data_IF_659856635183
#
_entry.id   IF_659856635183
#
_cell.length_a   1.000
_cell.length_b   1.000
_cell.length_c   1.000
_cell.angle_alpha   90.00
_cell.angle_beta   90.00
_cell.angle_gamma   90.00
#
_symmetry.space_group_name_H-M   'P 1'
#
loop_
_entity.id
_entity.type
_entity.pdbx_description
1 polymer ?
#
# COMPACT_ATOMS: atom_id res chain seq x y z
N UNK A 1 54.73 -0.76 3.77
CA UNK A 1 53.89 -1.89 3.47
C UNK A 1 52.73 -1.94 3.61
N UNK A 2 51.67 -1.96 2.52
CA UNK A 2 50.45 -2.22 3.02
C UNK A 2 50.04 -3.64 2.88
N UNK A 3 49.89 -3.82 4.13
CA UNK A 3 49.21 -5.55 4.73
C UNK A 3 47.93 -5.52 3.99
N UNK A 4 48.26 -6.57 2.84
CA UNK A 4 46.75 -7.01 2.47
C UNK A 4 46.25 -7.70 3.42
N UNK A 5 45.27 -7.02 4.09
CA UNK A 5 43.77 -7.66 4.52
C UNK A 5 43.45 -8.70 3.66
N UNK A 6 43.39 -9.89 4.11
CA UNK A 6 43.37 -11.20 3.19
C UNK A 6 41.80 -10.85 3.87
N UNK A 7 40.61 -10.26 2.87
CA UNK A 7 39.16 -10.85 3.20
C UNK A 7 39.05 -12.56 3.94
N UNK A 8 38.70 -12.25 4.81
CA UNK A 8 37.97 -13.91 5.33
C UNK A 8 36.89 -13.78 4.92
N UNK A 9 36.92 -14.56 4.66
CA UNK A 9 35.32 -15.28 3.65
C UNK A 9 34.89 -16.58 5.13
N UNK A 10 33.95 -16.06 5.71
CA UNK A 10 33.25 -16.95 7.02
C UNK A 10 33.57 -18.34 6.59
N UNK A 11 33.39 -19.55 6.68
CA UNK A 11 33.33 -20.81 6.58
C UNK A 11 32.38 -21.44 7.84
N UNK A 12 30.88 -21.77 6.55
CA UNK A 12 29.85 -22.25 7.74
C UNK A 12 30.17 -23.26 7.28
N UNK A 13 29.24 -24.30 8.51
CA UNK A 13 28.96 -25.46 8.46
C UNK A 13 27.92 -25.73 9.77
N UNK A 14 26.75 -27.09 8.93
CA UNK A 14 25.99 -26.95 9.49
C UNK A 14 26.31 -28.56 9.82
N UNK A 15 25.07 -28.49 11.31
CA UNK A 15 24.88 -29.96 12.36
C UNK A 15 24.16 -30.10 13.30
N UNK A 16 23.69 -31.08 13.68
CA UNK A 16 22.61 -31.19 14.86
C UNK A 16 23.76 -31.31 16.09
N UNK A 17 23.14 -30.30 17.26
CA UNK A 17 24.12 -30.87 18.12
C UNK A 17 23.04 -31.32 19.15
N UNK A 18 23.24 -32.67 19.12
CA UNK A 18 22.89 -33.59 20.54
C UNK A 18 22.19 -33.37 21.68
N UNK A 19 23.85 -32.58 22.33
CA UNK A 19 23.24 -32.21 23.72
C UNK A 19 22.10 -30.78 24.22
N UNK A 20 22.38 -30.06 22.94
CA UNK A 20 21.30 -28.89 23.46
C UNK A 20 19.85 -29.06 22.76
N UNK A 21 19.83 -30.66 21.78
CA UNK A 21 18.56 -30.86 21.13
C UNK A 21 18.21 -29.59 19.83
N UNK A 22 18.98 -29.20 19.17
CA UNK A 22 19.18 -28.10 18.47
C UNK A 22 19.94 -28.13 17.09
N UNK A 23 18.83 -27.65 16.04
CA UNK A 23 20.04 -27.72 14.75
C UNK A 23 20.67 -26.60 14.52
N UNK A 24 21.89 -26.44 14.24
CA UNK A 24 22.71 -25.43 14.26
C UNK A 24 24.05 -25.17 13.56
N UNK A 25 23.83 -23.90 12.63
CA UNK A 25 24.83 -23.03 11.82
C UNK A 25 25.91 -22.59 12.41
N UNK A 26 27.67 -23.46 12.40
CA UNK A 26 28.81 -22.73 12.90
C UNK A 26 29.01 -21.93 11.90
N UNK A 27 29.64 -20.96 11.93
CA UNK A 27 30.41 -19.28 11.33
C UNK A 27 31.41 -19.32 11.84
N UNK A 28 32.49 -20.21 11.68
CA UNK A 28 33.53 -19.57 12.23
C UNK A 28 34.05 -19.06 13.62
N UNK A 29 34.68 -17.91 13.73
CA UNK A 29 35.09 -17.14 14.56
C UNK A 29 33.88 -16.25 14.97
N UNK A 30 32.96 -15.76 14.26
CA UNK A 30 31.44 -15.12 14.33
C UNK A 30 30.29 -15.55 14.86
N UNK A 31 30.42 -17.29 15.22
CA UNK A 31 29.54 -17.29 15.97
C UNK A 31 28.56 -18.56 15.98
N UNK A 32 27.53 -19.12 16.18
CA UNK A 32 26.85 -19.96 15.95
C UNK A 32 25.33 -19.32 15.96
N UNK A 33 24.80 -20.10 15.08
CA UNK A 33 23.01 -19.67 14.40
C UNK A 33 21.89 -20.98 15.47
N UNK A 34 21.36 -20.97 16.15
CA UNK A 34 20.72 -22.23 16.45
C UNK A 34 19.14 -22.39 16.21
N UNK A 35 18.58 -23.04 14.91
CA UNK A 35 17.73 -23.15 15.01
C UNK A 35 16.47 -24.19 15.19
N UNK A 36 15.00 -23.76 15.13
CA UNK A 36 14.13 -24.14 15.25
C UNK A 36 13.97 -26.13 14.84
N UNK A 37 13.93 -25.98 13.70
CA UNK A 37 14.52 -27.59 13.01
C UNK A 37 15.35 -27.23 11.92
N UNK A 38 15.42 -28.77 11.42
CA UNK A 38 16.46 -29.09 10.54
C UNK A 38 16.02 -27.95 8.88
N UNK A 39 14.89 -28.00 8.52
CA UNK A 39 14.51 -27.40 7.62
C UNK A 39 14.75 -25.66 7.55
N UNK A 40 14.69 -25.18 8.96
CA UNK A 40 14.84 -23.68 8.97
C UNK A 40 16.79 -23.50 9.19
N UNK A 41 17.44 -24.25 9.28
CA UNK A 41 18.90 -24.71 9.36
C UNK A 41 19.35 -24.83 7.87
N UNK A 42 18.31 -25.43 7.10
CA UNK A 42 19.15 -26.14 5.79
C UNK A 42 18.99 -24.60 5.25
N UNK A 43 17.41 -23.86 5.64
CA UNK A 43 17.31 -22.77 4.41
C UNK A 43 18.15 -21.52 4.88
N UNK A 44 18.47 -21.46 6.16
CA UNK A 44 19.27 -19.97 6.40
C UNK A 44 20.76 -19.99 6.43
N UNK A 45 21.01 -21.82 6.37
CA UNK A 45 22.66 -22.04 5.59
C UNK A 45 22.47 -21.61 4.05
N UNK A 46 21.34 -22.51 2.57
CA UNK A 46 21.63 -22.07 1.77
C UNK A 46 21.84 -20.74 1.68
N UNK A 47 21.01 -19.71 2.65
CA UNK A 47 20.26 -18.25 2.69
C UNK A 47 22.38 -17.91 2.74
N UNK A 48 23.38 -17.78 3.96
CA UNK A 48 23.84 -17.73 4.19
C UNK A 48 25.20 -18.11 3.01
N UNK A 49 25.08 -18.77 2.35
CA UNK A 49 26.42 -19.24 1.21
C UNK A 49 25.60 -18.97 -0.20
N UNK A 50 25.02 -17.76 -0.53
CA UNK A 50 24.12 -17.40 -1.70
C UNK A 50 23.82 -18.65 -2.62
N UNK A 51 23.36 -19.90 -1.88
CA UNK A 51 23.37 -20.94 -2.88
C UNK A 51 22.00 -21.21 -2.98
N UNK A 52 21.32 -20.81 -4.80
CA UNK A 52 20.36 -21.04 -5.56
C UNK A 52 19.44 -19.92 -4.38
N UNK A 53 19.16 -19.03 -4.52
CA UNK A 53 18.83 -17.62 -4.11
C UNK A 53 17.45 -17.73 -4.57
N UNK A 54 16.90 -17.91 -6.09
CA UNK A 54 15.76 -17.41 -6.60
C UNK A 54 14.79 -18.47 -6.48
N UNK A 55 14.79 -19.44 -5.29
CA UNK A 55 14.27 -20.48 -4.70
C UNK A 55 13.18 -20.04 -3.08
N UNK A 56 14.26 -19.04 -2.79
CA UNK A 56 13.84 -18.53 -1.53
C UNK A 56 12.81 -17.03 -1.90
N UNK A 57 13.95 -16.13 -2.91
CA UNK A 57 13.61 -15.04 -2.91
C UNK A 57 13.52 -14.47 -4.83
N UNK A 58 12.04 -13.63 -4.74
CA UNK A 58 12.04 -13.22 -6.30
C UNK A 58 13.17 -12.02 -5.74
N UNK A 59 14.51 -12.31 -6.07
CA UNK A 59 15.53 -10.92 -6.07
C UNK A 59 15.65 -10.39 -7.20
N UNK A 60 15.32 -10.84 -8.12
CA UNK A 60 15.71 -10.10 -9.59
C UNK A 60 15.02 -9.11 -10.41
N UNK A 61 13.80 -8.87 -9.49
CA UNK A 61 13.12 -7.78 -9.51
C UNK A 61 13.21 -6.60 -8.78
N UNK A 62 13.53 -5.34 -9.29
CA UNK A 62 13.40 -3.80 -8.62
C UNK A 62 12.11 -3.54 -8.93
N UNK A 63 11.72 -2.62 -7.64
CA UNK A 63 10.28 -2.04 -7.89
C UNK A 63 10.82 -0.31 -8.12
N UNK A 64 10.96 0.38 -8.91
CA UNK A 64 10.99 2.16 -8.39
C UNK A 64 10.10 2.63 -8.64
N UNK A 65 9.91 3.48 -7.49
CA UNK A 65 8.88 4.34 -7.34
C UNK A 65 9.23 5.90 -7.01
N UNK A 66 8.51 6.62 -8.68
CA UNK A 66 9.05 8.25 -8.66
C UNK A 66 9.23 8.96 -7.64
N UNK A 67 9.83 9.60 -7.54
CA UNK A 67 10.72 10.80 -6.42
C UNK A 67 11.31 9.87 -5.31
N UNK A 68 11.21 8.70 -5.35
CA UNK A 68 11.95 7.98 -3.86
C UNK A 68 12.81 7.10 -4.39
N UNK A 69 12.70 6.12 -4.52
CA UNK A 69 14.33 5.21 -5.11
C UNK A 69 13.55 3.78 -5.82
N UNK A 70 14.87 3.25 -6.03
CA UNK A 70 15.11 1.88 -6.32
C UNK A 70 14.90 0.80 -5.05
N UNK A 71 13.46 0.13 -5.17
CA UNK A 71 13.74 -1.19 -4.13
C UNK A 71 14.06 -1.84 -4.63
N UNK A 72 14.90 -2.80 -3.94
CA UNK A 72 15.27 -4.27 -3.49
C UNK A 72 15.03 -5.39 -2.59
N UNK A 73 14.71 -6.67 -2.79
CA UNK A 73 14.79 -7.20 -1.47
C UNK A 73 16.00 -7.03 -0.73
N UNK A 74 17.23 -7.38 -1.31
CA UNK A 74 18.28 -6.70 -0.69
C UNK A 74 18.62 -5.16 0.24
N UNK A 75 17.84 -4.32 -0.50
CA UNK A 75 17.63 -3.35 0.04
C UNK A 75 17.26 -2.83 1.54
N UNK A 76 15.90 -3.84 1.33
CA UNK A 76 14.56 -4.02 2.65
C UNK A 76 15.16 -4.58 3.92
N UNK A 77 15.92 -5.77 2.92
CA UNK A 77 16.62 -6.67 4.42
C UNK A 77 17.62 -5.64 5.23
N UNK A 78 18.80 -5.10 4.59
CA UNK A 78 19.72 -4.35 4.89
C UNK A 78 19.29 -3.06 5.97
N UNK A 79 18.34 -2.56 5.54
CA UNK A 79 17.98 -1.49 6.74
C UNK A 79 16.81 -1.97 7.50
N UNK A 80 16.18 -3.01 7.26
CA UNK A 80 15.68 -3.67 8.31
C UNK A 80 16.17 -3.84 9.31
N UNK A 81 17.27 -4.92 8.83
CA UNK A 81 18.60 -5.39 10.18
C UNK A 81 19.04 -4.24 10.59
N UNK A 82 18.99 -3.38 10.39
CA UNK A 82 20.01 -1.75 11.22
C UNK A 82 18.41 -1.65 12.02
N UNK A 83 17.15 -1.23 11.57
CA UNK A 83 16.56 -1.06 12.38
C UNK A 83 16.64 -1.84 14.01
N UNK A 84 16.26 -3.45 13.00
CA UNK A 84 16.39 -4.36 14.47
C UNK A 84 17.69 -4.21 15.52
N UNK A 85 19.02 -4.01 14.70
CA UNK A 85 19.73 -3.43 15.25
C UNK A 85 19.97 -2.71 16.54
N UNK A 86 19.60 -1.35 15.88
CA UNK A 86 19.53 -0.58 17.03
C UNK A 86 18.02 -0.62 17.91
N UNK A 87 17.24 -1.32 17.56
CA UNK A 87 16.23 -1.78 18.88
C UNK A 87 16.78 -2.92 20.09
N UNK A 88 17.65 -3.81 19.52
CA UNK A 88 18.34 -4.62 20.37
C UNK A 88 19.59 -3.30 21.34
N UNK A 89 20.13 -2.51 20.71
CA UNK A 89 21.01 -1.78 21.29
C UNK A 89 20.39 -0.72 22.65
N UNK A 90 19.20 -0.14 22.06
CA UNK A 90 18.16 -0.05 22.92
C UNK A 90 17.52 -0.07 23.98
N UNK A 91 17.80 -1.88 23.44
CA UNK A 91 16.94 -2.61 24.52
C UNK A 91 15.43 -2.82 24.63
N UNK A 92 15.00 -2.13 23.23
CA UNK A 92 13.91 -2.01 23.05
C UNK A 92 13.09 -3.58 22.44
N UNK A 93 13.59 -4.41 21.43
CA UNK A 93 13.56 -5.49 20.88
C UNK A 93 12.92 -6.59 21.84
N UNK A 94 13.88 -6.28 23.10
CA UNK A 94 12.91 -7.44 24.59
C UNK A 94 12.60 -7.36 24.69
N UNK A 95 11.15 -5.92 24.76
CA UNK A 95 10.25 -5.36 25.08
C UNK A 95 9.14 -6.06 24.40
N UNK A 96 9.48 -6.50 22.78
CA UNK A 96 8.54 -6.67 21.92
C UNK A 96 7.84 -7.96 21.95
N UNK A 97 6.33 -8.48 21.74
CA UNK A 97 6.43 -9.75 21.45
C UNK A 97 6.54 -10.48 20.42
N UNK A 98 6.23 -11.46 20.31
CA UNK A 98 6.11 -12.20 18.98
C UNK A 98 5.68 -11.91 17.58
N UNK A 99 4.59 -11.60 18.27
CA UNK A 99 3.64 -10.18 16.94
C UNK A 99 3.99 -9.27 16.37
N UNK A 100 4.67 -8.45 17.61
CA UNK A 100 5.49 -7.23 17.44
C UNK A 100 7.02 -7.69 16.68
N UNK A 101 7.46 -8.19 17.07
CA UNK A 101 8.86 -8.68 16.38
C UNK A 101 8.67 -9.51 14.94
N UNK A 102 7.24 -9.86 14.93
CA UNK A 102 7.61 -10.70 12.96
C UNK A 102 6.80 -8.92 12.05
N UNK A 103 6.48 -7.69 12.88
CA UNK A 103 5.52 -6.46 12.27
C UNK A 103 7.00 -5.95 11.39
N UNK A 104 8.41 -6.53 11.81
CA UNK A 104 9.50 -5.96 11.07
C UNK A 104 10.06 -7.01 9.93
N UNK A 105 9.58 -8.26 10.02
CA UNK A 105 9.75 -9.14 8.97
C UNK A 105 9.09 -8.99 7.98
N UNK A 106 7.26 -8.23 8.31
CA UNK A 106 6.49 -8.18 7.09
C UNK A 106 7.05 -8.05 5.65
N UNK A 107 7.24 -6.74 5.77
CA UNK A 107 7.63 -5.96 4.23
C UNK A 107 8.77 -7.44 3.33
N UNK A 108 9.70 -7.80 4.03
CA UNK A 108 10.31 -9.50 3.57
C UNK A 108 9.71 -10.26 2.96
N UNK A 109 8.89 -10.61 4.03
CA UNK A 109 7.58 -12.05 3.54
C UNK A 109 6.73 -11.44 2.67
N UNK A 110 6.20 -10.35 2.58
CA UNK A 110 5.37 -9.61 1.42
C UNK A 110 6.00 -9.72 -0.12
N UNK A 111 7.63 -9.32 -0.10
CA UNK A 111 8.08 -9.04 -0.89
C UNK A 111 8.11 -11.09 -1.74
N UNK A 112 8.58 -12.10 -0.87
CA UNK A 112 8.46 -13.16 -1.16
C UNK A 112 7.55 -13.54 -2.14
N UNK A 113 6.31 -12.86 -1.81
CA UNK A 113 5.09 -13.29 -2.25
C UNK A 113 4.86 -12.72 -3.61
N UNK A 114 6.04 -11.92 -3.79
CA UNK A 114 5.64 -10.99 -4.75
C UNK A 114 4.63 -10.02 -4.70
N UNK A 115 4.30 -9.09 -3.46
CA UNK A 115 3.25 -8.29 -3.09
C UNK A 115 4.33 -7.06 -2.96
N UNK A 116 4.82 -6.86 -4.18
CA UNK A 116 5.74 -5.64 -4.33
C UNK A 116 5.74 -4.41 -3.52
N UNK A 117 4.92 -3.72 -3.90
CA UNK A 117 3.75 -2.62 -3.58
C UNK A 117 3.35 -2.92 -2.29
N UNK A 118 2.72 -3.78 -1.55
CA UNK A 118 2.76 -3.97 0.01
C UNK A 118 3.61 -3.86 0.64
N UNK A 119 4.55 -4.65 0.21
CA UNK A 119 6.02 -4.58 0.91
C UNK A 119 6.97 -2.96 1.54
N UNK A 120 6.63 -2.52 -0.16
CA UNK A 120 7.15 -1.37 -0.23
C UNK A 120 6.70 0.37 0.67
N UNK A 121 5.09 -0.34 1.05
CA UNK A 121 4.70 0.44 1.37
C UNK A 121 4.85 0.31 3.35
N UNK A 122 4.91 -1.06 3.39
CA UNK A 122 4.86 -1.29 4.42
C UNK A 122 6.18 -0.51 5.08
N UNK A 123 7.10 -0.99 4.19
CA UNK A 123 8.73 -0.89 4.80
C UNK A 123 8.44 0.62 4.81
N UNK A 124 8.29 1.29 3.69
CA UNK A 124 8.05 3.35 4.21
C UNK A 124 7.59 3.92 5.68
N UNK A 125 6.50 2.78 5.82
CA UNK A 125 5.99 3.01 6.90
C UNK A 125 7.48 3.04 8.26
N UNK A 126 8.04 2.06 8.26
CA UNK A 126 9.20 2.02 8.93
C UNK A 126 10.09 3.57 9.10
N UNK A 127 10.41 3.84 7.75
CA UNK A 127 11.62 4.41 7.35
C UNK A 127 10.94 6.03 7.24
N UNK A 128 9.91 6.19 7.75
CA UNK A 128 9.10 7.34 7.80
C UNK A 128 9.15 8.13 6.69
N UNK A 129 9.77 8.27 5.55
CA UNK A 129 10.01 8.84 3.73
C UNK A 129 8.91 9.48 3.72
N UNK A 130 7.49 9.77 4.65
CA UNK A 130 6.35 10.73 4.29
C UNK A 130 5.50 10.06 2.47
N UNK A 131 4.85 10.74 2.50
CA UNK A 131 4.05 10.32 1.39
C UNK A 131 4.44 9.87 -0.19
N UNK A 132 3.59 8.55 -0.43
CA UNK A 132 3.86 7.90 -1.49
C UNK A 132 3.22 8.20 -2.81
N UNK A 133 3.63 9.33 -3.62
CA UNK A 133 3.34 9.90 -5.59
C UNK A 133 3.30 8.67 -6.05
N UNK A 134 2.08 8.10 -6.99
CA UNK A 134 1.30 7.10 -7.82
C UNK A 134 2.18 7.69 -8.79
N UNK A 135 3.22 6.85 -9.73
CA UNK A 135 3.31 7.12 -11.04
C UNK A 135 2.37 6.15 -12.51
N UNK A 136 3.35 6.72 -12.82
CA UNK A 136 2.48 5.31 -14.18
C UNK A 136 2.03 4.18 -13.98
N UNK A 137 3.51 3.30 -13.33
CA UNK A 137 3.88 2.66 -13.37
C UNK A 137 3.29 1.56 -11.99
N UNK A 138 2.72 2.36 -10.80
CA UNK A 138 1.55 2.14 -9.80
C UNK A 138 0.25 2.43 -10.52
N UNK A 139 0.19 2.93 -11.02
CA UNK A 139 -1.52 3.51 -12.00
C UNK A 139 -1.71 2.03 -12.72
N UNK A 140 -0.70 1.71 -13.77
CA UNK A 140 -0.80 0.23 -14.60
C UNK A 140 -0.93 -0.86 -13.73
N UNK A 141 -0.34 -1.32 -12.40
CA UNK A 141 -0.42 -2.12 -11.67
C UNK A 141 -2.23 -2.00 -11.07
N UNK A 142 -2.18 -0.76 -10.40
CA UNK A 142 -3.50 -0.93 -10.10
C UNK A 142 -4.80 -1.18 -11.33
N UNK A 143 -4.45 -0.92 -12.77
CA UNK A 143 -5.60 -0.94 -13.44
C UNK A 143 -5.17 -2.47 -14.17
N UNK A 144 -4.46 -3.47 -13.23
CA UNK A 144 -4.32 -4.26 -13.85
C UNK A 144 -5.32 -5.44 -12.51
N UNK A 145 -6.20 -5.11 -11.29
CA UNK A 145 -6.61 -5.30 -10.44
C UNK A 145 -8.38 -5.54 -11.10
N UNK A 146 -8.71 -6.96 -11.71
CA UNK A 146 -9.95 -7.10 -12.31
C UNK A 146 -11.12 -6.48 -11.22
N UNK A 147 -11.17 -6.85 -9.81
CA UNK A 147 -12.34 -6.32 -9.06
C UNK A 147 -12.65 -5.04 -8.96
N UNK A 148 -11.18 -4.16 -9.00
CA UNK A 148 -11.27 -2.21 -8.80
C UNK A 148 -12.39 -1.69 -10.47
N UNK A 149 -11.84 -3.09 -11.61
CA UNK A 149 -12.09 -2.73 -12.90
C UNK A 149 -13.91 -2.68 -13.26
N UNK A 150 -14.43 -4.18 -12.20
CA UNK A 150 -15.81 -4.56 -12.23
C UNK A 150 -16.31 -3.16 -11.50
N UNK A 151 -15.90 -2.59 -10.10
CA UNK A 151 -16.43 -1.64 -9.18
C UNK A 151 -16.28 -0.25 -9.86
N UNK A 152 -15.18 -0.44 -11.44
CA UNK A 152 -15.25 1.44 -12.44
C UNK A 152 -16.52 0.73 -13.01
N UNK A 153 -16.97 0.05 -13.82
CA UNK A 153 -17.52 -0.18 -14.72
C UNK A 153 -18.92 -0.46 -13.64
N UNK A 154 -19.63 -1.08 -12.72
CA UNK A 154 -20.40 -0.30 -11.64
C UNK A 154 -20.92 1.04 -11.35
N UNK A 155 -19.69 2.16 -11.25
CA UNK A 155 -19.27 3.36 -10.96
C UNK A 155 -19.96 3.98 -12.60
N UNK A 156 -19.60 3.58 -13.71
CA UNK A 156 -19.98 4.29 -14.82
C UNK A 156 -21.48 4.25 -15.30
N UNK A 157 -21.98 3.09 -14.38
CA UNK A 157 -23.34 2.35 -15.09
C UNK A 157 -24.39 3.33 -13.50
N UNK A 158 -24.07 3.80 -12.49
CA UNK A 158 -24.37 4.52 -11.78
C UNK A 158 -24.27 5.97 -12.26
N UNK A 159 -23.38 6.62 -12.99
CA UNK A 159 -23.15 7.73 -13.53
C UNK A 159 -24.04 8.07 -14.57
N UNK A 160 -24.17 7.37 -15.13
CA UNK A 160 -25.07 7.17 -16.36
C UNK A 160 -26.78 7.17 -15.71
N UNK A 161 -26.81 5.95 -14.75
CA UNK A 161 -28.51 6.49 -14.34
C UNK A 161 -29.05 7.86 -14.00
N UNK A 162 -27.81 8.49 -13.30
CA UNK A 162 -28.07 10.12 -13.07
C UNK A 162 -27.93 11.31 -14.08
N UNK A 163 -27.32 10.49 -14.86
CA UNK A 163 -26.88 11.67 -16.15
C UNK A 163 -28.25 12.28 -16.44
N UNK A 164 -28.19 13.51 -17.08
CA UNK A 164 -29.70 14.51 -17.48
C UNK A 164 -30.76 14.57 -15.81
N UNK A 165 -30.24 14.15 -14.40
CA UNK A 165 -31.22 14.33 -13.49
C UNK A 165 -30.92 15.39 -12.57
N UNK A 166 -31.66 16.37 -11.95
CA UNK A 166 -31.24 16.99 -11.06
C UNK A 166 -30.75 16.52 -9.94
N UNK A 167 -29.38 16.90 -9.28
CA UNK A 167 -28.96 16.47 -7.93
C UNK A 167 -28.75 17.73 -7.01
N UNK A 168 -29.59 17.53 -6.24
CA UNK A 168 -29.93 18.88 -5.21
C UNK A 168 -29.13 18.31 -3.87
N UNK A 169 -29.02 17.14 -3.32
CA UNK A 169 -27.53 16.99 -2.55
C UNK A 169 -26.99 15.46 -2.85
N UNK A 170 -26.24 15.03 -2.14
CA UNK A 170 -25.16 14.54 -2.28
C UNK A 170 -26.00 13.05 -2.46
N UNK A 171 -26.05 11.87 -4.18
CA UNK A 171 -26.25 10.42 -4.17
C UNK A 171 -25.01 9.76 -3.64
N UNK A 172 -25.68 8.40 -2.66
CA UNK A 172 -24.93 7.61 -2.43
C UNK A 172 -25.99 6.23 -2.73
N UNK A 173 -25.39 5.50 -3.44
CA UNK A 173 -25.83 4.19 -3.68
C UNK A 173 -24.14 3.10 -3.64
N UNK A 174 -24.23 2.20 -2.71
CA UNK A 174 -23.77 1.11 -2.31
C UNK A 174 -21.82 1.89 -2.29
N UNK A 175 -21.25 2.11 -2.77
CA UNK A 175 -19.54 2.38 -2.91
C UNK A 175 -19.58 4.41 -3.85
N UNK A 176 -20.72 3.93 -4.56
CA UNK A 176 -20.53 5.29 -5.60
C UNK A 176 -21.18 6.20 -4.51
N UNK A 177 -21.04 7.28 -4.85
CA UNK A 177 -21.32 8.61 -4.56
C UNK A 177 -21.19 10.16 -6.12
N UNK A 178 -22.36 10.46 -6.01
CA UNK A 178 -22.50 11.96 -7.03
C UNK A 178 -22.63 12.99 -6.11
N UNK A 179 -21.98 14.36 -6.19
CA UNK A 179 -21.87 15.32 -5.18
C UNK A 179 -22.92 16.07 -5.77
N UNK A 180 -23.63 16.95 -5.12
CA UNK A 180 -24.20 18.05 -5.62
C UNK A 180 -23.24 19.21 -5.52
N UNK A 181 -21.76 19.32 -5.29
CA UNK A 181 -21.13 20.83 -5.62
C UNK A 181 -21.31 21.85 -5.14
N UNK A 182 -21.84 21.89 -3.90
CA UNK A 182 -22.43 22.97 -3.10
C UNK A 182 -21.37 24.26 -2.76
N UNK A 183 -20.04 23.59 -2.69
CA UNK A 183 -18.63 24.69 -2.09
C UNK A 183 -18.35 25.19 -3.64
N UNK A 184 -18.51 24.38 -5.27
CA UNK A 184 -18.29 25.20 -5.65
C UNK A 184 -19.84 26.23 -6.60
N UNK A 185 -20.76 25.72 -5.95
CA UNK A 185 -21.86 26.71 -6.37
C UNK A 185 -21.79 27.75 -5.57
N UNK A 186 -21.11 27.81 -4.14
CA UNK A 186 -20.96 29.02 -3.54
C UNK A 186 -20.05 29.86 -3.76
N UNK A 187 -18.64 29.46 -4.51
CA UNK A 187 -17.81 30.17 -5.16
C UNK A 187 -18.44 30.98 -6.81
N UNK A 188 -18.78 30.10 -7.56
CA UNK A 188 -18.89 30.79 -9.02
C UNK A 188 -20.16 31.87 -8.85
N UNK A 189 -21.26 31.80 -7.08
CA UNK A 189 -21.64 33.16 -6.89
C UNK A 189 -21.18 34.23 -6.83
N UNK A 190 -20.10 34.15 -6.60
CA UNK A 190 -19.19 35.37 -5.46
C UNK A 190 -18.57 36.08 -7.23
N UNK A 191 -18.35 35.60 -7.98
CA UNK A 191 -17.78 35.71 -9.01
C UNK A 191 -18.94 36.79 -10.59
N UNK A 192 -18.13 37.45 -11.02
CA UNK A 192 -18.51 38.65 -11.74
C UNK A 192 -18.23 38.10 -13.28
N UNK A 193 -17.03 37.49 -13.32
CA UNK A 193 -16.71 37.12 -14.57
C UNK A 193 -17.80 36.62 -15.48
N UNK A 194 -17.72 36.44 -17.18
CA UNK A 194 -19.01 35.92 -18.14
C UNK A 194 -18.36 34.56 -17.98
N UNK A 195 -17.09 34.38 -18.14
CA UNK A 195 -16.28 33.24 -18.64
C UNK A 195 -14.87 33.03 -17.30
N UNK A 196 -15.15 31.70 -16.69
CA UNK A 196 -13.95 31.45 -15.77
C UNK A 196 -13.45 29.95 -15.79
N UNK A 197 -12.43 29.66 -15.84
CA UNK A 197 -11.30 28.58 -15.65
C UNK A 197 -11.34 27.83 -14.24
N UNK A 198 -12.11 26.99 -14.17
CA UNK A 198 -11.48 25.74 -13.10
C UNK A 198 -11.01 24.86 -13.44
N UNK A 199 -9.66 24.93 -13.03
CA UNK A 199 -8.32 24.07 -13.41
C UNK A 199 -7.51 23.69 -11.75
N UNK A 200 -6.62 22.85 -12.43
CA UNK A 200 -5.97 21.99 -10.40
C UNK A 200 -5.71 23.47 -9.77
N UNK A 201 -5.71 24.20 -9.78
CA UNK A 201 -5.45 25.40 -8.79
C UNK A 201 -6.45 25.73 -7.91
N UNK A 202 -7.66 25.04 -8.80
CA UNK A 202 -9.21 24.96 -7.64
C UNK A 202 -8.56 24.16 -5.93
N UNK A 203 -8.86 24.22 -5.64
CA UNK A 203 -9.29 23.33 -4.00
C UNK A 203 -10.19 22.25 -4.39
N UNK A 204 -9.59 21.06 -4.27
CA UNK A 204 -10.18 19.57 -4.53
C UNK A 204 -11.31 19.20 -4.25
N UNK A 205 -11.74 20.10 -2.86
CA UNK A 205 -12.98 20.07 -2.55
C UNK A 205 -14.42 20.94 -3.23
N UNK A 206 -13.78 21.62 -3.89
CA UNK A 206 -14.44 22.29 -4.95
C UNK A 206 -15.01 21.39 -6.19
N UNK A 207 -13.94 20.86 -6.97
CA UNK A 207 -13.61 19.92 -8.38
C UNK A 207 -14.23 18.58 -8.28
N UNK A 208 -13.93 18.37 -6.60
CA UNK A 208 -14.76 16.49 -6.64
C UNK A 208 -16.24 16.63 -6.93
N UNK A 209 -16.33 15.71 -8.12
CA UNK A 209 -17.46 15.71 -8.34
C UNK A 209 -18.39 14.47 -7.92
N UNK A 210 -17.67 13.33 -8.06
CA UNK A 210 -17.87 12.27 -7.73
C UNK A 210 -17.20 11.08 -7.21
N UNK A 211 -16.88 9.97 -6.29
CA UNK A 211 -16.30 8.94 -5.59
C UNK A 211 -16.95 7.56 -5.88
N UNK A 212 -16.01 6.70 -6.19
CA UNK A 212 -16.56 5.27 -5.73
C UNK A 212 -15.43 4.95 -4.47
N UNK A 213 -15.07 3.88 -4.03
CA UNK A 213 -14.35 2.79 -3.35
C UNK A 213 -14.91 1.33 -3.88
N UNK A 214 -13.51 0.84 -3.87
CA UNK A 214 -13.76 -0.65 -3.53
C UNK A 214 -13.41 -1.09 -1.96
N UNK A 215 -14.32 -1.72 -1.38
CA UNK A 215 -14.44 -2.30 -0.01
C UNK A 215 -13.82 -3.45 -0.03
N UNK A 216 -12.90 -3.88 0.89
CA UNK A 216 -12.45 -5.57 0.99
C UNK A 216 -13.20 -5.89 1.95
N UNK A 217 -13.65 -6.81 1.58
CA UNK A 217 -15.21 -7.75 2.55
C UNK A 217 -14.31 -9.11 3.14
N UNK A 218 -14.70 -10.22 4.17
CA UNK A 218 -14.76 -11.50 4.61
C UNK A 218 -14.03 -12.17 3.46
N UNK A 219 -15.13 -12.25 2.56
CA UNK A 219 -14.93 -13.16 1.16
C UNK A 219 -13.69 -12.69 0.25
N UNK A 220 -13.30 -11.34 -0.02
CA UNK A 220 -12.23 -11.22 -0.81
C UNK A 220 -10.50 -12.04 -0.48
N UNK A 221 -10.17 -12.52 -1.60
CA UNK A 221 -8.92 -12.82 -1.62
C UNK A 221 -7.90 -12.16 -0.91
N UNK A 222 -7.84 -12.06 0.42
CA UNK A 222 -6.75 -11.32 1.11
C UNK A 222 -4.98 -12.21 0.10
N UNK A 223 -4.57 -12.74 -0.36
CA UNK A 223 -3.73 -13.64 -1.29
C UNK A 223 -3.04 -12.63 -2.51
N UNK A 224 -4.41 -11.15 -2.78
CA UNK A 224 -3.95 -10.77 -4.15
C UNK A 224 -2.57 -9.93 -3.62
N UNK A 225 -1.70 -9.53 -4.71
CA UNK A 225 -0.92 -8.35 -4.20
C UNK A 225 -1.58 -6.90 -4.54
N UNK A 226 -2.84 -6.90 -4.62
CA UNK A 226 -3.89 -5.24 -4.72
C UNK A 226 -4.19 -5.28 -3.31
N UNK A 227 -4.62 -6.19 -2.90
CA UNK A 227 -5.48 -6.63 -1.45
C UNK A 227 -4.50 -6.15 -0.96
N UNK A 228 -3.29 -6.66 -0.86
CA UNK A 228 -2.40 -6.72 0.32
C UNK A 228 -1.60 -5.25 0.44
N UNK A 229 -1.96 -4.76 -1.21
CA UNK A 229 -1.04 -3.01 -0.77
C UNK A 229 -1.89 -1.56 -0.45
N UNK A 230 -3.31 -2.12 -0.90
CA UNK A 230 -4.22 -0.85 -1.46
C UNK A 230 -5.31 -1.11 -0.18
N UNK A 231 -5.35 -2.48 0.54
CA UNK A 231 -6.91 -2.88 1.49
C UNK A 231 -8.03 -2.22 0.39
N UNK A 232 -9.06 -1.67 1.63
CA UNK A 232 -10.18 -0.50 1.22
C UNK A 232 -9.60 0.19 0.42
N UNK A 233 -10.00 0.87 -1.23
CA UNK A 233 -9.40 2.04 -1.88
C UNK A 233 -10.68 2.60 -1.97
N UNK A 234 -10.33 3.94 -2.15
CA UNK A 234 -11.27 5.40 -2.49
C UNK A 234 -10.64 5.79 -3.86
N UNK A 235 -11.36 6.29 -4.56
CA UNK A 235 -10.96 6.61 -5.83
C UNK A 235 -11.83 8.19 -6.65
N UNK A 236 -11.44 9.15 -6.54
CA UNK A 236 -12.14 9.95 -6.56
C UNK A 236 -12.00 11.00 -8.07
N UNK A 237 -13.01 11.81 -8.50
CA UNK A 237 -13.19 12.48 -9.99
C UNK A 237 -13.10 13.93 -9.37
N UNK A 238 -12.56 14.40 -10.44
CA UNK A 238 -12.26 16.10 -10.00
C UNK A 238 -12.46 16.60 -11.27
N UNK A 239 -13.06 17.40 -11.64
CA UNK A 239 -13.02 18.49 -12.52
C UNK A 239 -12.60 19.06 -13.09
N UNK A 240 -11.85 19.39 -14.78
CA UNK A 240 -11.62 20.66 -15.42
C UNK A 240 -12.49 21.04 -15.74
N UNK A 241 -12.54 22.31 -16.17
CA UNK A 241 -13.07 23.01 -17.23
C UNK A 241 -13.68 24.25 -17.48
N UNK A 242 -14.39 24.90 -18.39
CA UNK A 242 -14.65 26.59 -18.63
C UNK A 242 -16.12 26.35 -17.70
N UNK A 243 -16.29 27.01 -17.07
CA UNK A 243 -17.72 27.72 -16.82
C UNK A 243 -17.93 28.80 -17.25
N UNK A 244 -18.97 29.01 -17.92
CA UNK A 244 -20.24 30.23 -18.95
C UNK A 244 -21.73 30.50 -17.69
N UNK A 245 -21.66 31.95 -17.22
CA UNK A 245 -22.10 32.47 -16.51
C UNK A 245 -23.74 32.61 -17.02
N UNK A 246 -23.65 33.01 -18.32
CA UNK A 246 -24.98 33.11 -19.07
C UNK A 246 -25.61 31.62 -18.79
N UNK A 247 -25.13 30.48 -19.39
CA UNK A 247 -25.61 29.41 -19.61
C UNK A 247 -25.69 28.69 -17.97
N UNK A 248 -24.92 29.32 -17.28
CA UNK A 248 -25.22 28.59 -16.07
C UNK A 248 -24.34 26.46 -16.04
N UNK A 249 -23.23 27.01 -16.68
CA UNK A 249 -22.96 25.38 -17.40
C UNK A 249 -21.29 25.50 -17.18
N UNK A 250 -20.93 24.58 -16.76
CA UNK A 250 -19.10 24.14 -17.25
C UNK A 250 -19.44 23.55 -18.07
N UNK A 251 -18.61 23.64 -19.34
CA UNK A 251 -17.99 22.38 -20.43
C UNK A 251 -16.63 21.94 -19.79
N UNK A 252 -16.72 20.54 -19.81
CA UNK A 252 -15.28 19.74 -19.14
C UNK A 252 -14.49 19.73 -19.82
N UNK A 253 -13.13 19.89 -19.54
CA UNK A 253 -12.19 19.94 -20.51
C UNK A 253 -11.32 18.55 -19.98
N UNK A 254 -11.22 18.38 -18.53
CA UNK A 254 -10.42 17.15 -18.39
C UNK A 254 -11.18 16.52 -16.90
N UNK A 255 -11.57 15.33 -16.84
CA UNK A 255 -11.83 14.84 -15.98
C UNK A 255 -10.33 13.58 -15.56
N UNK A 256 -10.17 14.63 -13.82
CA UNK A 256 -8.94 13.75 -13.37
C UNK A 256 -9.48 12.39 -12.23
N UNK A 257 -8.93 11.77 -12.56
CA UNK A 257 -8.59 10.67 -11.29
C UNK A 257 -7.86 10.54 -10.67
N UNK A 258 -8.43 10.94 -9.01
CA UNK A 258 -7.65 11.10 -7.81
C UNK A 258 -7.64 9.77 -6.83
N UNK A 259 -6.48 9.59 -6.62
CA UNK A 259 -5.80 8.90 -5.28
C UNK A 259 -5.87 9.19 -4.14
N UNK A 260 -6.03 9.70 -3.02
CA UNK A 260 -5.82 10.08 -2.00
C UNK A 260 -6.16 9.32 -0.91
N UNK A 261 -4.98 8.54 0.01
CA UNK A 261 -6.02 7.29 0.60
C UNK A 261 -4.65 7.04 1.49
N UNK A 262 -5.27 6.80 3.02
CA UNK A 262 -4.18 6.66 3.92
C UNK A 262 -3.67 5.38 4.66
N UNK A 263 -2.14 5.01 4.50
CA UNK A 263 -1.93 4.19 5.11
C UNK A 263 -1.59 4.48 6.50
N UNK A 264 -2.70 3.89 7.23
CA UNK A 264 -2.98 3.89 8.41
C UNK A 264 -2.98 2.90 8.97
N UNK A 265 -3.12 2.69 10.54
CA UNK A 265 -3.37 1.31 11.19
C UNK A 265 -4.73 1.33 12.15
N UNK A 266 -5.53 2.39 11.78
CA UNK A 266 -6.34 2.90 12.75
C UNK A 266 -7.65 1.81 12.87
N UNK A 267 -8.52 1.57 13.78
CA UNK A 267 -9.43 0.54 13.70
C UNK A 267 -9.03 -1.22 14.17
N UNK A 268 -9.84 -1.62 13.70
CA UNK A 268 -10.01 -3.36 14.37
C UNK A 268 -9.89 -4.17 12.95
N UNK A 269 -8.97 -3.88 12.21
CA UNK A 269 -8.54 -4.54 11.19
C UNK A 269 -7.47 -5.59 11.42
N UNK A 270 -7.85 -6.91 10.98
CA UNK A 270 -7.12 -8.36 10.99
C UNK A 270 -6.61 -8.24 9.07
N UNK A 271 -4.87 -7.84 10.07
CA UNK A 271 -4.31 -8.32 8.94
C UNK A 271 -4.02 -9.51 8.08
N UNK A 272 -4.19 -10.63 8.74
CA UNK A 272 -4.13 -11.71 8.19
C UNK A 272 -3.21 -12.79 9.28
N UNK A 273 -3.17 -14.08 9.30
CA UNK A 273 -2.10 -14.74 9.94
C UNK A 273 -0.54 -15.04 9.06
N UNK A 274 0.15 -14.56 9.74
CA UNK A 274 1.38 -14.81 9.18
C UNK A 274 2.52 -15.81 9.49
N UNK A 275 3.17 -16.04 8.96
CA UNK A 275 4.25 -17.48 9.18
C UNK A 275 5.35 -16.72 10.09
N UNK A 276 5.96 -17.45 11.45
CA UNK A 276 6.59 -16.86 12.13
C UNK A 276 7.68 -16.76 11.11
N UNK A 277 8.22 -17.21 10.14
CA UNK A 277 9.51 -17.26 9.67
C UNK A 277 9.59 -16.62 8.16
N UNK A 278 10.47 -15.57 8.02
CA UNK A 278 11.08 -15.11 6.73
C UNK A 278 11.70 -16.24 5.56
N UNK A 279 11.53 -17.11 5.83
CA UNK A 279 12.08 -18.27 5.21
C UNK A 279 11.34 -19.15 4.59
N UNK A 280 10.23 -19.83 5.94
CA UNK A 280 9.00 -20.56 5.30
C UNK A 280 8.02 -19.50 4.12
N UNK A 281 8.94 -20.30 3.17
CA UNK A 281 7.23 -19.81 1.82
C UNK A 281 6.11 -20.06 2.06
N UNK A 282 5.02 -19.78 2.27
CA UNK A 282 3.99 -19.97 2.11
C UNK A 282 3.37 -19.68 1.09
N UNK A 283 2.71 -20.39 -0.14
CA UNK A 283 1.79 -19.82 -0.98
C UNK A 283 0.53 -18.70 -0.55
N UNK A 284 -0.03 -18.98 0.27
CA UNK A 284 -0.98 -18.43 0.86
C UNK A 284 -1.12 -18.05 2.39
N UNK A 285 -1.40 -16.42 2.51
CA UNK A 285 -1.65 -15.63 4.12
C UNK A 285 -2.88 -16.19 4.58
N UNK A 286 -3.54 -16.72 5.75
CA UNK A 286 -4.45 -17.30 6.15
C UNK A 286 -5.13 -15.71 6.43
N UNK A 287 -6.42 -15.79 6.21
CA UNK A 287 -7.23 -14.53 6.46
C UNK A 287 -7.34 -14.51 8.48
N UNK A 288 -7.71 -15.79 8.85
CA UNK A 288 -7.20 -15.71 10.36
C UNK A 288 -6.76 -17.09 10.77
N UNK A 289 -6.04 -17.13 11.60
CA UNK A 289 -5.58 -18.41 12.27
C UNK A 289 -6.16 -18.54 13.58
N UNK A 290 -7.05 -20.16 13.68
CA UNK A 290 -7.91 -20.07 15.13
C UNK A 290 -7.08 -20.91 15.71
N UNK A 291 -6.02 -22.13 15.50
CA UNK A 291 -4.84 -23.13 15.77
C UNK A 291 -3.46 -23.56 14.74
N UNK A 292 -3.12 -22.37 14.61
CA UNK A 292 -1.31 -22.73 13.76
C UNK A 292 -0.71 -21.71 14.64
N UNK A 293 0.27 -23.05 15.37
CA UNK A 293 1.42 -22.09 16.32
C UNK A 293 2.13 -21.74 15.68
N UNK A 294 2.54 -21.74 13.99
CA UNK A 294 3.56 -21.29 13.26
C UNK A 294 3.25 -20.14 12.56
N UNK A 295 1.62 -19.81 12.99
CA UNK A 295 0.94 -18.31 12.26
C UNK A 295 0.79 -17.51 13.50
N UNK A 296 0.31 -16.29 13.13
CA UNK A 296 0.31 -15.07 14.13
C UNK A 296 -0.38 -14.50 13.60
N UNK A 297 -1.34 -13.94 14.13
CA UNK A 297 -2.84 -12.69 13.52
C UNK A 297 -1.60 -11.66 13.88
N UNK A 298 -1.64 -10.99 12.74
CA UNK A 298 -1.42 -9.16 13.30
C UNK A 298 -2.68 -8.82 13.46
N UNK A 299 -3.26 -7.74 13.93
CA UNK A 299 -3.78 -6.99 14.35
C UNK A 299 -3.39 -5.31 13.98
N UNK A 300 -4.71 -4.33 13.76
CA UNK A 300 -3.99 -2.87 14.00
C UNK A 300 -3.52 -2.43 15.36
N UNK A 301 -3.66 -3.49 16.26
CA UNK A 301 -3.79 -2.70 17.66
C UNK A 301 -2.37 -3.72 17.63
N UNK A 302 -1.73 -4.67 17.20
CA UNK A 302 -0.21 -4.69 17.12
C UNK A 302 0.81 -3.84 16.56
N UNK A 303 0.00 -3.55 15.69
CA UNK A 303 0.83 -2.28 14.74
C UNK A 303 1.14 -1.18 16.01
N UNK A 304 -0.13 -0.81 16.16
CA UNK A 304 0.08 0.37 17.73
C UNK A 304 0.90 0.09 18.76
N UNK A 305 0.88 -1.09 18.99
CA UNK A 305 2.14 -1.48 20.52
C UNK A 305 2.96 -1.76 19.78
N UNK A 306 3.80 -1.89 19.07
CA UNK A 306 4.73 -2.20 18.58
C UNK A 306 5.32 -0.97 17.97
N UNK A 307 4.34 0.71 17.64
CA UNK A 307 4.61 1.78 17.35
C UNK A 307 5.11 2.45 18.90
N UNK A 308 3.92 2.30 19.42
CA UNK A 308 4.71 2.93 21.19
C UNK A 308 6.03 2.37 21.76
N UNK A 309 6.27 0.90 21.28
CA UNK A 309 7.13 0.69 22.39
C UNK A 309 8.46 0.67 21.46
N UNK A 310 8.47 0.16 19.84
CA UNK A 310 9.76 0.95 19.47
C UNK A 310 10.05 2.62 19.06
N UNK A 311 9.04 3.56 19.12
CA UNK A 311 9.03 4.55 18.72
C UNK A 311 9.33 5.02 17.32
N UNK A 312 8.50 3.98 16.68
CA UNK A 312 9.22 3.68 15.09
C UNK A 312 7.91 3.81 14.13
N UNK A 313 7.34 4.78 13.03
CA UNK A 313 6.59 4.15 12.50
C UNK A 313 5.31 5.38 12.21
N UNK A 314 5.14 5.85 10.83
CA UNK A 314 4.92 7.29 10.75
C UNK A 314 3.65 6.98 9.43
N UNK A 315 2.64 7.11 9.72
CA UNK A 315 1.52 7.47 9.04
C UNK A 315 1.95 8.12 7.83
N UNK A 316 1.70 7.99 6.66
CA UNK A 316 1.62 8.62 5.43
C UNK A 316 0.12 8.07 4.03
N UNK A 317 0.66 8.77 3.17
CA UNK A 317 -0.70 8.78 2.08
C UNK A 317 -0.40 8.54 0.90
N UNK A 318 -0.93 7.87 -0.01
CA UNK A 318 -0.60 6.97 -1.41
C UNK A 318 -1.52 8.31 -2.10
N UNK A 319 -0.83 9.12 -2.73
CA UNK A 319 -1.42 10.02 -3.95
C UNK A 319 -1.00 10.11 -5.19
N UNK A 320 -2.43 9.94 -5.72
CA UNK A 320 -2.08 9.54 -7.44
C UNK A 320 -3.13 10.96 -8.18
N UNK A 321 -2.79 11.51 -9.14
CA UNK A 321 -3.76 11.93 -9.80
C UNK A 321 -3.31 11.85 -11.48
N UNK A 322 -4.50 11.52 -12.75
CA UNK A 322 -4.15 11.08 -13.49
C UNK A 322 -5.58 11.43 -14.51
N UNK A 323 -5.11 11.94 -15.35
CA UNK A 323 -6.58 12.29 -16.66
C UNK A 323 -6.61 11.27 -17.35
N UNK A 324 -8.63 11.30 -17.33
CA UNK A 324 -9.33 9.93 -18.30
C UNK A 324 -9.82 10.24 -19.05
N UNK A 325 -9.84 11.79 -19.86
CA UNK A 325 -10.81 12.06 -20.40
C UNK A 325 -10.42 11.32 -21.96
N UNK A 326 -9.26 11.31 -22.24
CA UNK A 326 -9.04 10.06 -23.26
C UNK A 326 -9.54 9.05 -23.91
N UNK A 327 -9.89 8.18 -22.72
CA UNK A 327 -10.46 7.23 -22.13
C UNK A 327 -12.24 7.05 -22.12
N UNK A 328 -12.31 7.87 -21.06
CA UNK A 328 -13.95 7.72 -21.21
C UNK A 328 -14.88 8.85 -20.50
N UNK A 329 -15.25 10.00 -21.20
CA UNK A 329 -15.54 11.19 -20.80
C UNK A 329 -16.95 11.08 -20.79
N UNK A 330 -17.29 9.97 -19.77
CA UNK A 330 -18.99 9.95 -19.32
C UNK A 330 -19.57 10.76 -18.71
N UNK A 331 -19.11 12.17 -18.64
CA UNK A 331 -19.40 13.12 -18.33
C UNK A 331 -18.75 14.79 -19.27
N UNK A 332 -19.60 15.34 -20.11
CA UNK A 332 -18.89 15.93 -20.95
C UNK A 332 -19.05 18.01 -20.56
N UNK A 333 -20.62 17.55 -19.84
CA UNK A 333 -20.76 19.49 -19.58
C UNK A 333 -21.85 19.24 -18.14
N UNK A 334 -21.78 19.91 -17.25
CA UNK A 334 -22.43 20.57 -15.52
C UNK A 334 -23.13 21.72 -15.62
N UNK A 335 -24.36 21.27 -16.11
CA UNK A 335 -25.50 22.95 -15.73
C UNK A 335 -25.54 22.75 -13.75
N UNK A 336 -24.86 24.34 -13.31
CA UNK A 336 -24.83 24.11 -12.10
C UNK A 336 -25.28 25.69 -11.82
N UNK A 337 -26.29 25.58 -10.86
CA UNK A 337 -27.26 26.58 -10.52
C UNK A 337 -26.97 26.89 -8.70
N UNK A 338 -27.58 27.56 -7.92
CA UNK A 338 -27.75 28.28 -6.63
C UNK A 338 -28.50 26.73 -6.19
N UNK A 339 -29.22 26.18 -6.76
CA UNK A 339 -29.83 25.08 -6.04
C UNK A 339 -29.69 23.64 -6.67
N UNK A 340 -29.06 23.26 -8.15
CA UNK A 340 -29.65 22.11 -8.37
C UNK A 340 -27.92 22.16 -9.25
N UNK A 341 -27.60 20.77 -9.43
CA UNK A 341 -26.28 20.43 -10.24
C UNK A 341 -27.05 19.04 -11.39
N UNK A 342 -26.86 19.23 -12.76
CA UNK A 342 -27.08 18.59 -13.64
C UNK A 342 -25.87 17.57 -14.27
N UNK A 343 -25.83 16.80 -14.82
CA UNK A 343 -24.71 16.10 -15.10
C UNK A 343 -25.47 15.98 -16.50
N UNK A 344 -24.38 16.17 -17.41
CA UNK A 344 -24.51 16.11 -18.76
C UNK A 344 -23.58 15.00 -19.81
#
# INVERSE_FOLDING_TARGET
MFEKRVNFIPTFTKYYDDKRKKYVIFISQYGTIYCSSEKDRDIIYDFLLDINPEKYWDTNNEVYIKDKKTYTYSLLYNDLEKIKAGLINEKKYNTLNEKEQLILDLPLIMWSKKWKYGSIFMYNWFMEEGDIIMDNTLFAFLDNWKELNEKRNEFYEFIKKYKNKPILKEVKEKTSRLYALDELKKELQKREEKEFLIDRKFNSKYTNFSRFSINIDFFDDINTPYVASFGTLGIGYLLEGKYNREKEEIYITKIWEEINDSFDFIGSQVLGGWNKSIFSYHSKVDKYTFFDERNLNISNSTFNSFRNKAEIGKDFRIKGIRNINDKNPFIKTIKINSNKVIYE
#
